data_IF_834538175352
#
_entry.id   IF_834538175352
#
_cell.length_a   1.000
_cell.length_b   1.000
_cell.length_c   1.000
_cell.angle_alpha   90.00
_cell.angle_beta   90.00
_cell.angle_gamma   90.00
#
_symmetry.space_group_name_H-M   'P 1'
#
loop_
_entity.id
_entity.type
_entity.pdbx_description
1 polymer ?
#
# COMPACT_ATOMS: atom_id res chain seq x y z
N UNK A 1 -31.10 9.54 -64.92
CA UNK A 1 -30.26 10.69 -64.58
C UNK A 1 -30.69 11.39 -63.25
N UNK A 2 -30.50 11.15 -62.24
CA UNK A 2 -30.34 11.95 -61.11
C UNK A 2 -29.36 11.14 -60.00
N UNK A 3 -28.39 11.58 -60.45
CA UNK A 3 -28.19 12.81 -59.29
C UNK A 3 -27.76 12.10 -57.74
N UNK A 4 -26.44 11.66 -57.68
CA UNK A 4 -25.34 12.10 -56.97
C UNK A 4 -25.53 13.22 -55.45
N UNK A 5 -26.44 12.61 -54.73
CA UNK A 5 -26.19 13.21 -53.58
C UNK A 5 -26.29 12.09 -52.33
N UNK A 6 -25.84 11.67 -52.28
CA UNK A 6 -25.70 10.44 -50.77
C UNK A 6 -24.67 9.52 -50.66
N UNK A 7 -23.37 10.16 -50.50
CA UNK A 7 -21.77 10.00 -50.29
C UNK A 7 -21.23 10.81 -49.44
N UNK A 8 -21.76 11.80 -49.02
CA UNK A 8 -21.05 12.73 -48.25
C UNK A 8 -21.34 13.22 -47.00
N UNK A 9 -21.45 12.39 -46.18
CA UNK A 9 -22.52 12.06 -44.57
C UNK A 9 -21.64 11.15 -43.47
N UNK A 10 -21.07 10.46 -44.15
CA UNK A 10 -19.68 9.28 -43.47
C UNK A 10 -18.53 9.62 -43.50
N UNK A 11 -17.82 10.50 -43.96
CA UNK A 11 -16.38 10.64 -44.01
C UNK A 11 -16.22 11.71 -43.10
N UNK A 12 -17.01 12.13 -42.22
CA UNK A 12 -16.20 13.33 -40.90
C UNK A 12 -17.14 13.19 -39.88
N UNK A 13 -16.93 11.61 -39.63
CA UNK A 13 -17.33 11.09 -37.79
C UNK A 13 -16.15 10.34 -37.61
N UNK A 14 -14.73 10.60 -38.14
CA UNK A 14 -13.78 9.42 -37.57
C UNK A 14 -13.12 10.45 -37.34
N UNK A 15 -13.16 11.54 -36.44
CA UNK A 15 -12.13 12.62 -35.65
C UNK A 15 -12.63 12.93 -34.33
N UNK A 16 -13.30 12.11 -33.97
CA UNK A 16 -13.49 12.81 -32.32
C UNK A 16 -13.45 11.69 -31.15
N UNK A 17 -12.42 10.62 -31.46
CA UNK A 17 -12.51 9.62 -30.16
C UNK A 17 -10.96 9.05 -30.71
N UNK A 18 -9.89 9.87 -30.99
CA UNK A 18 -8.79 9.65 -30.18
C UNK A 18 -8.53 10.40 -29.17
N UNK A 19 -7.79 9.42 -27.68
CA UNK A 19 -7.00 10.37 -26.71
C UNK A 19 -7.83 10.75 -25.71
N UNK A 20 -8.06 9.65 -24.32
CA UNK A 20 -7.71 9.51 -23.18
C UNK A 20 -7.57 8.77 -22.81
N UNK A 21 -6.69 7.65 -23.08
CA UNK A 21 -5.98 6.72 -22.03
C UNK A 21 -5.13 7.45 -21.21
N UNK A 22 -5.78 8.18 -20.40
CA UNK A 22 -5.31 8.70 -18.85
C UNK A 22 -4.32 7.51 -18.14
N UNK A 23 -3.09 7.52 -18.48
CA UNK A 23 -2.38 6.77 -17.59
C UNK A 23 -2.00 7.26 -16.39
N UNK A 24 -3.00 6.48 -15.64
CA UNK A 24 -3.15 6.27 -14.00
C UNK A 24 -1.30 5.84 -13.68
N UNK A 25 -0.37 5.86 -14.18
CA UNK A 25 0.92 5.34 -13.76
C UNK A 25 1.51 6.62 -13.28
N UNK A 26 1.41 7.61 -13.76
CA UNK A 26 1.79 8.79 -12.85
C UNK A 26 1.80 8.92 -11.05
N UNK A 27 0.64 8.69 -10.88
CA UNK A 27 -0.05 8.50 -9.43
C UNK A 27 0.45 7.76 -8.67
N UNK A 28 0.62 6.08 -8.96
CA UNK A 28 1.38 5.25 -8.29
C UNK A 28 3.12 5.34 -8.05
N UNK A 29 4.05 6.11 -9.07
CA UNK A 29 5.24 6.50 -8.71
C UNK A 29 5.44 7.29 -7.88
N UNK A 30 4.78 8.60 -7.97
CA UNK A 30 4.62 9.39 -6.89
C UNK A 30 4.41 8.88 -5.56
N UNK A 31 3.05 7.94 -5.54
CA UNK A 31 3.20 7.46 -4.46
C UNK A 31 4.41 6.51 -3.46
N UNK A 32 4.99 5.62 -4.41
CA UNK A 32 5.69 4.48 -4.15
C UNK A 32 7.16 5.41 -3.94
N UNK A 33 6.97 6.19 -4.27
CA UNK A 33 8.30 7.41 -3.70
C UNK A 33 7.68 8.32 -2.47
N UNK A 34 6.57 7.97 -2.18
CA UNK A 34 6.33 8.36 -0.29
C UNK A 34 6.11 7.26 0.49
N UNK A 35 6.25 6.16 0.05
CA UNK A 35 6.16 4.52 0.76
C UNK A 35 7.08 4.47 1.29
N UNK A 36 7.43 4.02 2.31
CA UNK A 36 8.59 2.88 3.20
C UNK A 36 7.76 2.21 3.70
N UNK A 37 8.75 0.49 3.62
CA UNK A 37 7.96 -0.26 4.57
C UNK A 37 8.63 -0.91 5.19
N UNK A 38 7.91 -1.68 6.32
CA UNK A 38 8.92 -2.60 7.31
C UNK A 38 8.50 -4.19 6.93
N UNK A 39 8.98 -5.07 5.97
CA UNK A 39 8.82 -6.20 5.75
C UNK A 39 9.09 -7.23 7.05
N UNK A 40 7.81 -7.47 7.44
CA UNK A 40 8.11 -8.57 8.57
C UNK A 40 7.84 -9.99 8.08
N UNK A 41 7.19 -10.25 7.32
CA UNK A 41 6.14 -11.71 6.44
C UNK A 41 6.50 -12.98 7.12
N UNK A 42 8.07 -12.66 6.93
CA UNK A 42 8.95 -14.14 7.36
C UNK A 42 8.81 -14.39 8.67
N UNK A 43 8.80 -13.66 9.66
CA UNK A 43 8.85 -13.14 11.02
C UNK A 43 7.73 -13.17 11.84
N UNK A 44 5.92 -12.57 11.15
CA UNK A 44 5.49 -12.02 12.08
C UNK A 44 3.94 -12.08 11.07
N UNK A 45 4.37 -12.72 9.81
CA UNK A 45 3.43 -12.19 8.68
C UNK A 45 2.90 -11.10 8.15
N UNK A 46 3.67 -10.31 8.44
CA UNK A 46 2.69 -8.52 8.70
C UNK A 46 3.90 -7.91 7.45
N UNK A 47 3.38 -6.62 7.07
CA UNK A 47 4.45 -5.52 6.85
C UNK A 47 3.44 -4.19 7.04
N UNK A 48 4.50 -3.63 7.23
CA UNK A 48 3.99 -2.07 7.47
C UNK A 48 4.22 -0.78 6.49
N UNK A 49 3.36 -0.01 6.39
CA UNK A 49 3.68 1.04 5.13
C UNK A 49 3.66 2.30 6.30
N UNK A 50 4.53 2.97 5.90
CA UNK A 50 4.73 4.66 6.70
C UNK A 50 4.56 5.66 5.23
N UNK A 51 3.15 6.43 5.35
CA UNK A 51 3.76 7.49 4.32
C UNK A 51 4.37 8.50 4.98
N UNK A 52 5.80 8.93 4.72
CA UNK A 52 6.72 9.44 5.19
C UNK A 52 6.47 10.93 5.07
N UNK A 53 5.21 11.73 3.63
CA UNK A 53 5.28 12.70 3.67
C UNK A 53 4.67 13.51 4.62
N UNK A 54 3.77 12.95 5.99
CA UNK A 54 3.83 13.70 7.32
C UNK A 54 4.25 13.57 8.28
N UNK A 55 5.71 12.64 8.03
CA UNK A 55 5.94 12.46 9.11
C UNK A 55 7.67 13.02 9.47
N UNK A 56 8.25 13.27 8.37
CA UNK A 56 9.62 14.25 8.40
C UNK A 56 10.74 13.59 8.33
N UNK A 57 11.81 13.90 8.33
CA UNK A 57 13.05 13.23 8.18
C UNK A 57 13.97 12.85 9.43
N UNK A 58 13.70 13.16 10.41
CA UNK A 58 13.58 12.40 11.96
C UNK A 58 12.59 11.21 11.96
N UNK A 59 11.84 11.36 11.76
CA UNK A 59 11.13 9.74 11.92
C UNK A 59 11.49 8.79 10.76
N UNK A 60 11.94 9.01 9.59
CA UNK A 60 12.65 8.16 8.67
C UNK A 60 13.77 7.34 9.50
N UNK A 61 14.52 8.02 10.41
CA UNK A 61 15.61 7.93 10.75
C UNK A 61 15.56 6.63 11.83
N UNK A 62 14.08 6.80 12.55
CA UNK A 62 13.53 5.54 13.57
C UNK A 62 12.85 4.67 12.93
N UNK A 63 12.41 4.96 11.66
CA UNK A 63 11.50 4.09 11.14
C UNK A 63 12.48 2.87 10.68
N UNK A 64 13.45 3.25 9.97
CA UNK A 64 14.48 2.76 9.65
C UNK A 64 15.20 1.49 10.83
N UNK A 65 15.52 2.29 11.90
CA UNK A 65 15.86 1.66 12.96
C UNK A 65 15.04 0.54 13.46
N UNK A 66 13.92 1.31 13.87
CA UNK A 66 12.54 0.30 14.22
C UNK A 66 12.56 -0.62 13.46
N UNK A 67 12.43 -0.65 12.54
CA UNK A 67 12.11 -1.72 11.60
C UNK A 67 13.16 -2.90 11.62
N UNK A 68 14.68 -2.54 11.05
CA UNK A 68 15.79 -3.35 11.45
C UNK A 68 15.75 -3.97 12.97
N UNK A 69 15.34 -3.55 13.85
CA UNK A 69 15.57 -4.06 15.24
C UNK A 69 14.72 -4.46 15.88
N UNK A 70 14.16 -5.19 17.07
CA UNK A 70 13.35 -5.29 18.03
C UNK A 70 14.17 -4.31 19.48
N UNK A 71 13.22 -4.36 20.09
CA UNK A 71 13.63 -3.51 21.36
C UNK A 71 14.83 -4.50 22.29
N UNK A 72 15.28 -5.65 21.74
CA UNK A 72 15.96 -6.16 22.06
C UNK A 72 17.94 -6.39 21.50
N UNK A 73 16.99 -5.35 20.10
CA UNK A 73 18.63 -5.42 18.88
C UNK A 73 18.53 -6.29 18.43
N UNK A 74 17.81 -7.44 18.19
CA UNK A 74 17.64 -8.22 17.13
C UNK A 74 17.41 -7.88 15.32
N UNK A 75 18.09 -8.68 14.88
CA UNK A 75 17.31 -8.32 13.36
C UNK A 75 16.08 -8.66 12.97
N UNK A 76 15.03 -8.41 12.75
CA UNK A 76 13.35 -9.04 12.64
C UNK A 76 12.61 -8.71 11.72
N UNK A 77 13.22 -7.44 10.94
CA UNK A 77 12.65 -7.29 9.47
C UNK A 77 13.58 -6.51 8.60
N UNK A 78 12.97 -6.46 7.37
CA UNK A 78 13.58 -6.07 6.08
C UNK A 78 12.97 -4.22 5.86
N UNK A 79 13.56 -3.21 5.94
CA UNK A 79 13.21 -1.81 5.84
C UNK A 79 13.22 -1.83 4.32
N UNK A 80 12.53 -1.09 3.92
CA UNK A 80 12.68 -1.49 2.11
C UNK A 80 12.15 0.44 1.37
N UNK A 81 13.39 1.15 1.31
CA UNK A 81 12.59 2.75 0.96
C UNK A 81 12.16 2.70 -0.22
N UNK A 82 10.46 3.32 -0.65
CA UNK A 82 10.12 3.88 -1.80
C UNK A 82 9.62 2.39 -2.69
N UNK A 83 9.29 1.79 -1.89
CA UNK A 83 8.57 0.07 -1.95
C UNK A 83 7.59 -0.20 -0.79
N UNK A 84 6.29 -0.40 -1.53
CA UNK A 84 4.85 -0.94 -1.00
C UNK A 84 4.88 -2.29 -0.47
N UNK A 85 4.31 -2.43 0.52
CA UNK A 85 3.67 -3.72 0.91
C UNK A 85 3.29 -4.55 -0.17
N UNK A 86 3.88 -5.56 -0.96
CA UNK A 86 3.43 -6.76 -1.59
C UNK A 86 1.70 -7.10 -1.38
N UNK A 87 0.80 -7.34 -2.81
CA UNK A 87 -0.09 -7.51 -2.65
C UNK A 87 -0.54 -8.79 -2.30
N UNK A 88 0.81 -9.78 -2.85
CA UNK A 88 0.49 -11.51 -2.92
C UNK A 88 0.46 -11.99 -1.76
N UNK A 89 -0.78 -12.94 -1.70
CA UNK A 89 -1.02 -13.24 -0.12
C UNK A 89 -1.28 -12.79 0.80
N UNK A 90 -1.78 -11.09 0.95
CA UNK A 90 -2.06 -10.64 1.74
C UNK A 90 -3.80 -10.87 1.86
N UNK A 91 -3.72 -10.88 3.17
CA UNK A 91 -5.58 -11.30 3.46
C UNK A 91 -6.27 -9.93 4.24
N UNK A 92 -5.59 -9.30 4.36
CA UNK A 92 -6.31 -8.09 5.10
C UNK A 92 -5.31 -7.01 5.89
N UNK A 93 -5.52 -6.03 5.62
CA UNK A 93 -5.03 -4.46 6.21
C UNK A 93 -5.90 -4.27 7.51
N UNK A 94 -4.89 -3.11 8.78
CA UNK A 94 -5.37 -2.66 9.68
C UNK A 94 -4.49 -1.53 9.48
N UNK A 95 -5.44 -0.39 9.53
CA UNK A 95 -4.67 0.96 9.87
C UNK A 95 -4.70 0.77 11.54
N UNK A 96 -3.12 1.09 11.88
CA UNK A 96 -3.04 0.76 13.27
C UNK A 96 -2.46 2.16 13.81
N UNK A 97 -3.11 2.44 14.80
CA UNK A 97 -3.04 4.12 15.54
C UNK A 97 -2.20 3.57 16.83
N UNK A 98 -0.99 4.31 17.10
CA UNK A 98 -0.14 4.12 18.39
C UNK A 98 0.04 5.56 18.73
N UNK A 99 -1.21 5.85 19.56
CA UNK A 99 -0.91 7.05 20.85
C UNK A 99 0.45 7.19 21.54
N UNK A 100 0.80 7.40 21.72
CA UNK A 100 2.49 7.69 22.34
C UNK A 100 2.23 8.84 22.96
N UNK A 101 2.41 8.93 24.72
CA UNK A 101 1.54 10.23 24.70
C UNK A 101 2.22 11.56 24.07
N UNK A 102 3.49 11.66 23.63
CA UNK A 102 4.16 12.61 23.07
C UNK A 102 3.96 12.92 21.46
N UNK A 103 3.12 11.53 20.18
CA UNK A 103 3.25 11.42 19.07
C UNK A 103 2.37 10.03 19.12
N UNK A 104 1.05 11.18 18.02
CA UNK A 104 0.74 9.66 17.33
C UNK A 104 1.00 9.26 16.03
N UNK A 105 1.42 8.24 15.89
CA UNK A 105 1.86 7.94 13.94
C UNK A 105 0.69 6.59 13.80
N UNK A 106 0.12 6.94 12.27
CA UNK A 106 -0.66 6.19 12.15
C UNK A 106 0.35 5.57 10.75
N UNK A 107 0.11 4.03 9.97
CA UNK A 107 0.74 3.55 9.38
C UNK A 107 -0.39 2.02 9.13
N UNK A 108 -0.26 1.70 7.19
CA UNK A 108 -0.94 1.04 7.30
C UNK A 108 -0.07 -0.65 7.52
N UNK A 109 -0.46 -1.26 8.44
CA UNK A 109 -0.48 -2.62 8.48
C UNK A 109 -1.08 -3.98 7.94
N UNK A 110 -0.37 -4.50 7.27
CA UNK A 110 -0.88 -5.18 6.29
C UNK A 110 -0.57 -7.15 6.83
N UNK A 111 -1.35 -7.85 6.57
CA UNK A 111 -1.18 -9.31 7.01
C UNK A 111 -1.06 -10.10 6.03
N UNK A 112 -0.93 -11.35 5.67
CA UNK A 112 -0.21 -12.47 4.85
C UNK A 112 -0.74 -13.93 5.61
N UNK A 113 -0.85 -14.51 4.19
CA UNK A 113 -0.74 -15.92 4.14
C UNK A 113 -0.04 -16.63 3.48
N UNK A 114 0.39 -17.77 4.09
CA UNK A 114 1.41 -18.61 3.65
C UNK A 114 2.84 -18.22 3.54
N UNK A 115 2.91 -17.62 5.01
CA UNK A 115 4.31 -16.80 5.06
C UNK A 115 5.06 -18.27 5.98
N UNK A 116 6.11 -18.14 5.86
CA UNK A 116 7.39 -19.23 6.67
C UNK A 116 6.84 -19.82 7.90
N UNK A 117 7.11 -20.40 8.25
CA UNK A 117 6.62 -21.17 9.49
C UNK A 117 6.15 -20.36 11.21
N UNK A 118 6.17 -19.30 11.14
CA UNK A 118 6.11 -18.46 12.21
C UNK A 118 4.14 -17.90 12.59
N UNK A 119 3.61 -17.26 11.42
CA UNK A 119 2.43 -17.08 11.42
C UNK A 119 1.66 -16.77 10.02
N UNK A 120 0.73 -17.97 10.06
CA UNK A 120 -0.21 -18.12 8.69
C UNK A 120 -1.63 -16.90 8.79
N UNK A 121 -2.04 -15.74 8.73
CA UNK A 121 -2.86 -15.28 9.31
C UNK A 121 -4.45 -15.56 7.99
N UNK A 122 -5.43 -15.52 9.00
CA UNK A 122 -6.36 -15.58 8.63
C UNK A 122 -7.69 -14.26 9.07
N UNK A 123 -8.24 -14.15 7.50
CA UNK A 123 -8.72 -12.40 7.73
C UNK A 123 -9.98 -12.18 8.94
N UNK A 124 -10.51 -13.25 9.62
CA UNK A 124 -11.10 -13.34 10.62
C UNK A 124 -10.35 -13.39 12.05
N UNK A 125 -9.20 -13.60 12.24
CA UNK A 125 -8.31 -13.52 13.18
C UNK A 125 -7.49 -11.96 12.91
N UNK A 126 -7.49 -11.62 11.75
CA UNK A 126 -6.65 -10.56 11.93
C UNK A 126 -7.77 -9.60 12.52
N UNK A 127 -9.24 -9.11 12.10
CA UNK A 127 -9.79 -8.18 12.42
C UNK A 127 -9.97 -8.39 13.82
N UNK A 128 -10.31 -9.20 14.52
CA UNK A 128 -10.01 -9.08 15.94
C UNK A 128 -8.84 -9.01 16.74
N UNK A 129 -7.51 -8.87 16.07
CA UNK A 129 -6.47 -8.22 16.40
C UNK A 129 -6.35 -6.91 16.09
N UNK A 130 -6.84 -6.37 15.05
CA UNK A 130 -6.77 -5.09 14.46
C UNK A 130 -8.06 -4.29 15.89
N UNK A 131 -9.17 -4.71 15.73
CA UNK A 131 -9.62 -3.80 16.89
C UNK A 131 -9.35 -4.09 18.29
N UNK A 132 -8.39 -4.76 18.50
CA UNK A 132 -8.11 -4.85 20.25
C UNK A 132 -6.81 -3.95 20.33
N UNK A 133 -6.18 -3.47 18.93
CA UNK A 133 -5.31 -1.70 19.50
C UNK A 133 -6.03 -0.68 19.20
N UNK A 134 -7.36 -0.65 18.60
CA UNK A 134 -8.76 -0.02 18.16
C UNK A 134 -8.25 0.57 17.00
N UNK A 135 -8.20 -0.27 16.11
CA UNK A 135 -7.33 0.06 14.14
C UNK A 135 -8.44 -0.36 13.79
N UNK A 136 -8.52 -0.08 12.37
CA UNK A 136 -9.56 0.18 11.57
C UNK A 136 -9.10 -0.79 10.32
N UNK A 137 -10.22 -1.77 10.61
CA UNK A 137 -9.90 -3.02 10.20
C UNK A 137 -10.48 -2.56 8.26
N UNK A 138 -9.76 -3.08 7.21
CA UNK A 138 -10.20 -3.23 5.95
C UNK A 138 -9.80 -4.56 5.18
N UNK A 139 -10.61 -5.01 4.99
CA UNK A 139 -10.68 -6.68 3.90
C UNK A 139 -10.03 -6.28 2.73
N UNK A 140 -8.78 -7.38 2.18
CA UNK A 140 -8.08 -7.60 0.93
C UNK A 140 -9.40 -8.21 0.03
#
# INVERSE_FOLDING_TARGET
>A
MRQIVIFLACALLLAACGERSDKSAGGEQEFADRIDSCDQRYVSGTCREYTLSELGEWYREYVESACLSNRRGNIVASYQKGVACPAENRVARCLDFVEDPDERYEYDKHYYAGTAEGFDWEASNVRTTCEHVSGLFMPD
#
